data_IF_919599674852
#
_entry.id   IF_919599674852
#
_cell.length_a   1.000
_cell.length_b   1.000
_cell.length_c   1.000
_cell.angle_alpha   90.00
_cell.angle_beta   90.00
_cell.angle_gamma   90.00
#
_symmetry.space_group_name_H-M   'P 1'
#
loop_
_entity.id
_entity.type
_entity.pdbx_description
1 polymer ?
#
# COMPACT_ATOMS: atom_id res chain seq x y z
N UNK A 1 -15.97 -8.01 -13.24
CA UNK A 1 -16.03 -6.46 -14.21
C UNK A 1 -15.75 -5.38 -13.19
N UNK A 2 -14.51 -4.53 -14.18
CA UNK A 2 -13.31 -3.69 -13.50
C UNK A 2 -14.52 -2.18 -13.01
N UNK A 3 -14.45 -1.54 -12.38
CA UNK A 3 -15.11 -0.61 -11.76
C UNK A 3 -14.69 0.71 -12.67
N UNK A 4 -15.27 1.59 -12.98
CA UNK A 4 -15.67 2.91 -14.28
C UNK A 4 -14.21 4.02 -12.91
N UNK A 5 -14.07 3.56 -11.48
CA UNK A 5 -14.13 4.67 -11.12
C UNK A 5 -13.05 3.75 -9.64
N UNK A 6 -11.74 4.36 -9.25
CA UNK A 6 -10.72 3.56 -8.32
C UNK A 6 -10.51 5.00 -7.60
N UNK A 7 -10.26 4.97 -6.27
CA UNK A 7 -9.63 5.96 -5.05
C UNK A 7 -8.94 5.47 -4.74
N UNK A 8 -7.58 6.04 -4.92
CA UNK A 8 -6.36 5.50 -4.04
C UNK A 8 -6.19 6.17 -3.15
N UNK A 9 -5.91 6.14 -1.92
CA UNK A 9 -5.84 7.19 -0.67
C UNK A 9 -5.16 6.99 0.45
N UNK A 10 -4.26 7.55 1.09
CA UNK A 10 -3.62 7.28 1.74
C UNK A 10 -2.11 8.39 1.59
N UNK A 11 -1.24 8.22 3.00
CA UNK A 11 -0.18 9.25 3.02
C UNK A 11 1.43 8.24 2.06
N UNK A 12 1.35 7.12 1.49
CA UNK A 12 2.30 6.94 0.58
C UNK A 12 1.77 7.27 -0.85
N UNK A 13 2.33 8.33 -1.44
CA UNK A 13 2.35 9.55 -2.48
C UNK A 13 3.05 8.43 -3.90
N UNK A 14 4.18 8.12 -3.44
CA UNK A 14 4.78 7.42 -4.08
C UNK A 14 4.62 5.92 -4.57
N UNK A 15 3.93 5.20 -3.53
CA UNK A 15 3.29 4.06 -3.83
C UNK A 15 1.98 4.31 -4.48
N UNK A 16 1.02 5.13 -4.07
CA UNK A 16 0.02 5.34 -4.91
C UNK A 16 0.24 5.63 -6.86
N UNK A 17 1.21 6.52 -7.10
CA UNK A 17 1.20 7.19 -8.30
C UNK A 17 1.78 5.90 -9.15
N UNK A 18 2.73 5.12 -8.22
CA UNK A 18 3.71 3.73 -9.19
C UNK A 18 2.62 2.69 -9.51
N UNK A 19 1.94 2.66 -8.09
CA UNK A 19 0.66 1.73 -8.26
C UNK A 19 -0.52 1.99 -9.53
N UNK A 20 -0.99 3.16 -9.54
CA UNK A 20 -2.04 4.18 -10.88
C UNK A 20 -1.66 3.52 -11.68
N UNK A 21 -0.24 4.30 -12.12
CA UNK A 21 0.57 3.67 -13.70
C UNK A 21 0.78 2.62 -13.93
N UNK A 22 1.07 1.27 -13.10
CA UNK A 22 1.07 0.17 -13.47
C UNK A 22 0.09 -0.55 -13.76
N UNK A 23 -1.07 0.00 -13.17
CA UNK A 23 -2.37 -0.42 -13.43
C UNK A 23 -3.13 -0.12 -14.34
N UNK A 24 -2.90 0.94 -14.87
CA UNK A 24 -3.04 1.51 -16.08
C UNK A 24 -2.49 0.83 -17.09
N UNK A 25 -1.01 0.52 -17.08
CA UNK A 25 -0.38 0.36 -18.11
C UNK A 25 -0.32 -1.36 -18.62
N UNK A 26 -0.79 -1.73 -17.78
CA UNK A 26 -1.52 -3.15 -17.28
C UNK A 26 -2.87 -3.20 -18.26
N UNK A 27 -3.56 -2.61 -18.22
CA UNK A 27 -4.56 -2.51 -18.66
C UNK A 27 -4.52 -2.14 -20.59
N UNK A 28 -3.11 -1.06 -20.88
CA UNK A 28 -3.17 -0.51 -22.04
C UNK A 28 -2.62 -1.20 -22.76
N UNK A 29 -2.25 -3.02 -22.02
CA UNK A 29 -0.89 -3.56 -22.90
C UNK A 29 0.44 -2.76 -23.18
N UNK A 30 0.62 -1.81 -22.30
CA UNK A 30 1.85 -0.83 -22.26
C UNK A 30 3.20 -0.85 -21.65
N UNK A 31 4.02 -0.98 -21.90
CA UNK A 31 4.82 -0.53 -21.14
C UNK A 31 5.70 0.68 -20.40
N UNK A 32 5.21 1.86 -21.22
CA UNK A 32 5.51 2.81 -21.23
C UNK A 32 4.72 4.02 -20.21
N UNK A 33 5.02 4.81 -19.71
CA UNK A 33 4.02 5.85 -19.49
C UNK A 33 3.20 6.77 -20.02
N UNK A 34 3.50 6.59 -21.85
CA UNK A 34 2.86 7.54 -22.85
C UNK A 34 1.91 6.25 -23.39
N UNK A 35 0.58 6.65 -23.52
CA UNK A 35 -0.42 6.03 -24.13
C UNK A 35 -1.54 6.91 -24.55
N UNK A 36 -1.92 7.10 -26.10
CA UNK A 36 -2.86 7.69 -26.83
C UNK A 36 -4.56 7.87 -25.98
N UNK A 37 -4.48 6.60 -25.22
CA UNK A 37 -5.47 6.21 -24.08
C UNK A 37 -5.42 6.18 -22.79
N UNK A 38 -4.46 6.85 -22.37
CA UNK A 38 -3.92 7.76 -20.97
C UNK A 38 -3.86 8.97 -21.13
N UNK A 39 -4.84 9.66 -20.01
CA UNK A 39 -4.78 11.35 -19.31
C UNK A 39 -4.40 11.12 -17.88
N UNK A 40 -3.26 11.57 -18.20
CA UNK A 40 -2.64 12.28 -16.95
C UNK A 40 -3.29 13.79 -16.34
N UNK A 41 -3.80 13.70 -15.47
CA UNK A 41 -4.23 15.16 -14.60
C UNK A 41 -3.42 15.09 -13.99
N UNK A 42 -2.58 16.40 -13.47
CA UNK A 42 -2.22 16.94 -12.25
C UNK A 42 -2.15 18.36 -11.99
N UNK A 43 -2.17 18.82 -10.84
CA UNK A 43 -2.85 20.21 -10.56
C UNK A 43 -2.07 21.66 -11.39
N UNK A 44 -2.35 22.46 -11.42
CA UNK A 44 -1.87 23.63 -12.54
C UNK A 44 -0.88 23.83 -10.75
N UNK A 45 0.24 24.64 -10.77
CA UNK A 45 0.88 25.80 -9.65
C UNK A 45 0.05 26.64 -9.29
N UNK A 46 -0.75 27.03 -9.68
CA UNK A 46 -1.90 28.26 -9.43
C UNK A 46 -2.66 27.83 -9.27
N UNK A 47 -3.45 27.31 -9.69
CA UNK A 47 -5.05 26.81 -9.44
C UNK A 47 -6.00 25.62 -9.32
N UNK A 48 -4.41 24.70 -8.91
CA UNK A 48 -4.89 23.19 -8.57
C UNK A 48 -5.45 22.71 -9.80
N UNK A 49 -6.95 21.78 -9.65
CA UNK A 49 -7.10 21.64 -10.64
C UNK A 49 -8.71 21.92 -10.85
N UNK A 50 -9.04 22.51 -11.72
CA UNK A 50 -10.11 23.47 -12.13
C UNK A 50 -11.22 22.41 -12.72
N UNK A 51 -12.53 22.96 -12.89
CA UNK A 51 -13.64 22.49 -14.00
C UNK A 51 -13.21 22.34 -15.66
N UNK A 52 -12.81 23.32 -15.93
CA UNK A 52 -12.33 23.16 -17.17
C UNK A 52 -11.71 21.55 -17.88
N UNK A 53 -10.65 21.30 -16.89
CA UNK A 53 -9.42 20.34 -16.90
C UNK A 53 -10.14 19.10 -16.49
N UNK A 54 -11.30 19.37 -15.60
CA UNK A 54 -12.22 17.98 -15.63
C UNK A 54 -13.02 17.58 -17.22
N UNK A 55 -13.76 19.31 -17.55
CA UNK A 55 -14.26 18.94 -18.42
C UNK A 55 -13.33 18.39 -20.14
N UNK A 56 -12.45 18.61 -19.97
CA UNK A 56 -10.93 18.40 -21.09
C UNK A 56 -10.95 16.57 -20.88
N UNK A 57 -10.95 16.47 -19.53
CA UNK A 57 -10.77 14.69 -19.21
C UNK A 57 -11.99 14.23 -19.94
N UNK A 58 -13.30 14.46 -18.95
CA UNK A 58 -14.67 14.11 -19.93
C UNK A 58 -14.39 13.72 -21.42
N UNK A 59 -14.08 14.87 -22.05
CA UNK A 59 -14.29 14.99 -23.57
C UNK A 59 -13.52 13.80 -23.90
N UNK A 60 -12.18 13.54 -23.14
CA UNK A 60 -11.20 12.11 -23.72
C UNK A 60 -12.05 10.78 -23.11
N UNK A 61 -12.41 10.68 -22.35
CA UNK A 61 -13.38 9.36 -21.37
C UNK A 61 -14.57 8.97 -22.77
N UNK A 62 -15.10 10.19 -23.14
CA UNK A 62 -16.30 9.83 -24.03
C UNK A 62 -15.92 9.06 -24.94
N UNK A 63 -14.45 9.54 -25.97
CA UNK A 63 -14.39 9.11 -27.10
C UNK A 63 -13.89 7.81 -26.60
N UNK A 64 -14.38 6.92 -28.01
CA UNK A 64 -14.07 5.75 -27.88
C UNK A 64 -12.30 5.37 -28.06
N UNK A 65 -11.61 4.48 -26.93
CA UNK A 65 -10.13 3.90 -27.44
C UNK A 65 -9.38 3.61 -28.27
N UNK A 66 -8.51 4.41 -28.71
CA UNK A 66 -7.60 3.81 -30.20
C UNK A 66 -7.20 2.90 -30.14
N UNK A 67 -6.18 2.36 -29.68
CA UNK A 67 -5.83 1.04 -29.12
C UNK A 67 -5.88 0.35 -28.49
N UNK A 68 -6.04 0.74 -27.33
CA UNK A 68 -6.37 -0.51 -26.09
C UNK A 68 -8.23 -0.82 -26.04
N UNK A 69 -8.56 -1.46 -25.07
CA UNK A 69 -9.71 -2.16 -24.27
C UNK A 69 -10.28 -1.04 -23.58
N UNK A 70 -9.56 -0.01 -23.03
CA UNK A 70 -9.76 0.92 -22.06
C UNK A 70 -9.23 2.08 -22.17
N UNK A 71 -10.32 3.11 -22.00
CA UNK A 71 -9.57 4.52 -21.57
C UNK A 71 -9.24 5.11 -20.17
N UNK A 72 -7.96 5.38 -20.13
CA UNK A 72 -8.13 5.28 -18.58
C UNK A 72 -7.56 7.19 -18.54
N UNK A 73 -8.17 7.49 -16.86
CA UNK A 73 -7.54 9.39 -16.24
C UNK A 73 -7.08 8.60 -15.33
N UNK A 74 -5.87 9.16 -15.14
CA UNK A 74 -5.51 9.52 -13.55
C UNK A 74 -5.22 11.00 -13.44
N UNK A 75 -5.84 10.90 -12.27
CA UNK A 75 -6.10 12.58 -11.23
C UNK A 75 -5.27 12.12 -10.30
N UNK A 76 -3.71 13.02 -10.03
CA UNK A 76 -2.94 12.95 -8.83
C UNK A 76 -3.15 14.15 -8.28
N UNK A 77 -2.87 14.31 -6.98
CA UNK A 77 -3.74 15.19 -5.95
C UNK A 77 -4.92 15.31 -5.88
N UNK A 78 -5.77 14.78 -5.70
CA UNK A 78 -6.98 15.21 -6.18
C UNK A 78 -7.81 15.76 -5.04
N UNK A 79 -7.22 15.92 -4.12
CA UNK A 79 -7.52 17.03 -2.90
C UNK A 79 -6.96 18.24 -3.31
N UNK A 80 -6.53 18.27 -4.78
CA UNK A 80 -6.66 20.09 -5.37
C UNK A 80 -8.43 19.97 -6.55
N UNK A 81 -8.97 19.09 -6.47
CA UNK A 81 -10.30 19.87 -7.00
C UNK A 81 -10.98 20.66 -6.07
N UNK A 82 -11.49 21.66 -7.08
CA UNK A 82 -12.16 22.80 -6.85
C UNK A 82 -13.80 22.15 -6.45
N UNK A 83 -14.72 22.43 -6.03
CA UNK A 83 -16.29 22.10 -5.63
C UNK A 83 -16.86 22.09 -6.91
N UNK A 84 -16.39 23.03 -7.83
CA UNK A 84 -17.15 22.70 -9.45
C UNK A 84 -16.43 21.74 -10.21
N UNK A 85 -15.20 21.52 -9.67
CA UNK A 85 -14.34 20.49 -10.67
C UNK A 85 -14.95 18.77 -10.12
N UNK A 86 -14.54 18.74 -8.37
CA UNK A 86 -15.40 17.79 -8.02
C UNK A 86 -17.52 16.94 -8.13
N UNK A 87 -17.51 18.48 -8.64
CA UNK A 87 -19.39 18.19 -8.68
C UNK A 87 -19.02 18.10 -10.80
N UNK A 88 -18.25 18.17 -11.55
CA UNK A 88 -18.02 18.09 -13.12
C UNK A 88 -17.59 16.38 -12.85
N UNK A 89 -16.91 16.09 -12.12
CA UNK A 89 -16.52 14.55 -11.70
C UNK A 89 -17.32 13.98 -11.43
N UNK A 90 -18.44 14.18 -10.62
CA UNK A 90 -19.59 13.41 -10.30
C UNK A 90 -20.42 12.78 -11.48
N UNK A 91 -20.51 13.83 -12.95
CA UNK A 91 -21.23 13.41 -14.01
C UNK A 91 -20.66 12.50 -14.82
N UNK A 92 -19.46 12.59 -14.53
CA UNK A 92 -18.28 11.52 -15.62
C UNK A 92 -18.23 10.43 -14.83
N UNK A 93 -18.64 10.19 -13.08
CA UNK A 93 -18.45 8.49 -12.90
C UNK A 93 -20.53 8.39 -13.36
N UNK A 94 -21.19 8.95 -13.18
CA UNK A 94 -22.61 8.45 -13.73
C UNK A 94 -22.65 8.25 -15.43
N UNK A 95 -22.05 8.91 -16.04
CA UNK A 95 -22.20 9.15 -17.43
C UNK A 95 -21.19 8.31 -18.40
N UNK A 96 -20.17 7.38 -17.64
CA UNK A 96 -18.80 6.99 -17.50
C UNK A 96 -19.10 5.78 -18.78
N UNK A 97 -18.83 5.92 -20.12
CA UNK A 97 -18.98 4.35 -20.74
C UNK A 97 -18.31 3.10 -20.04
N UNK A 98 -18.25 2.03 -20.53
CA UNK A 98 -17.74 0.98 -19.71
C UNK A 98 -16.68 0.85 -20.20
N UNK A 99 -15.88 1.24 -21.58
CA UNK A 99 -14.01 0.92 -21.18
C UNK A 99 -13.90 2.43 -20.34
N UNK A 100 -14.42 3.37 -20.37
CA UNK A 100 -13.93 4.26 -19.30
C UNK A 100 -13.51 4.46 -18.02
N UNK A 101 -12.44 4.13 -17.42
CA UNK A 101 -11.87 4.16 -16.11
C UNK A 101 -11.36 5.22 -15.44
N UNK A 102 -11.34 5.97 -14.53
CA UNK A 102 -11.18 7.09 -13.48
C UNK A 102 -10.15 6.13 -12.55
N UNK A 103 -8.92 6.70 -12.58
CA UNK A 103 -8.08 6.44 -10.92
C UNK A 103 -8.17 7.97 -10.54
N UNK A 104 -8.12 8.33 -9.03
CA UNK A 104 -8.02 9.29 -8.73
C UNK A 104 -6.92 9.06 -6.91
N UNK A 105 -5.91 10.07 -7.06
CA UNK A 105 -5.16 9.42 -5.97
C UNK A 105 -5.49 10.93 -5.21
N UNK A 106 -5.64 10.59 -3.51
CA UNK A 106 -6.10 11.70 -2.62
C UNK A 106 -5.08 11.09 -1.39
N UNK A 107 -4.33 12.37 -0.58
CA UNK A 107 -4.12 12.15 0.82
C UNK A 107 -5.06 11.39 1.71
N UNK A 108 -6.35 11.74 1.45
CA UNK A 108 -7.31 11.85 2.60
C UNK A 108 -8.96 11.47 2.03
N UNK A 109 -9.72 10.22 1.78
CA UNK A 109 -10.58 10.25 1.42
C UNK A 109 -12.09 11.31 1.29
N UNK A 110 -11.41 11.85 2.87
CA UNK A 110 -12.26 13.52 3.28
C UNK A 110 -11.50 14.49 2.52
N UNK A 111 -10.68 14.43 1.79
CA UNK A 111 -10.29 15.69 0.97
C UNK A 111 -11.19 15.95 -0.48
N UNK A 112 -11.91 14.80 -0.78
CA UNK A 112 -12.92 15.24 -1.46
C UNK A 112 -14.55 14.38 -1.15
N UNK A 113 -15.36 15.13 -1.61
CA UNK A 113 -16.88 14.69 -1.66
C UNK A 113 -17.28 13.37 -1.39
N UNK A 114 -18.16 12.85 -0.11
CA UNK A 114 -18.49 12.13 -0.09
C UNK A 114 -18.95 11.13 -1.20
N UNK A 115 -20.13 12.03 -2.07
CA UNK A 115 -20.36 11.29 -3.49
C UNK A 115 -19.70 10.91 -4.26
N UNK A 116 -18.49 11.28 -4.52
CA UNK A 116 -17.24 10.75 -5.33
C UNK A 116 -17.00 9.65 -4.50
N UNK A 117 -16.74 9.55 -3.10
CA UNK A 117 -16.18 8.31 -2.52
C UNK A 117 -17.09 7.24 -2.34
N UNK A 118 -18.30 7.26 -2.43
CA UNK A 118 -19.82 6.34 -2.59
C UNK A 118 -19.18 5.55 -3.53
N UNK A 119 -19.15 6.19 -4.96
CA UNK A 119 -19.14 6.22 -6.16
C UNK A 119 -17.63 5.08 -6.75
N UNK A 120 -17.25 5.47 -5.95
CA UNK A 120 -15.80 4.69 -6.02
C UNK A 120 -15.42 3.89 -5.52
N UNK A 121 -14.24 2.63 -6.08
CA UNK A 121 -13.70 1.36 -5.30
C UNK A 121 -12.39 2.28 -4.43
N UNK A 122 -12.16 2.62 -3.00
CA UNK A 122 -11.28 2.94 -2.21
C UNK A 122 -10.52 1.74 -2.20
N UNK A 123 -8.88 2.45 -2.46
CA UNK A 123 -7.98 1.33 -2.32
C UNK A 123 -7.04 1.96 -1.40
N UNK A 124 -6.74 1.80 0.37
CA UNK A 124 -5.48 2.13 1.10
C UNK A 124 -4.43 1.97 0.64
N UNK A 125 -3.35 3.20 0.93
CA UNK A 125 -2.03 3.52 0.75
C UNK A 125 -1.63 4.21 1.60
N UNK A 126 -1.18 3.18 3.00
CA UNK A 126 -0.52 3.48 3.87
C UNK A 126 1.34 3.48 3.45
N UNK A 127 1.73 4.63 3.78
CA UNK A 127 3.11 4.64 4.11
C UNK A 127 3.48 3.64 4.90
N UNK A 128 3.96 2.32 5.05
CA UNK A 128 4.89 1.45 6.14
C UNK A 128 5.74 2.48 6.19
N UNK A 129 5.70 3.19 7.59
CA UNK A 129 6.63 3.61 7.86
C UNK A 129 7.61 2.67 7.61
N UNK A 130 9.19 3.11 7.59
CA UNK A 130 10.45 2.37 8.16
C UNK A 130 10.65 2.82 9.21
N UNK A 131 9.89 2.63 10.34
CA UNK A 131 10.20 2.16 11.60
C UNK A 131 10.73 0.78 11.85
N UNK A 132 10.82 0.02 11.10
CA UNK A 132 11.81 -1.03 11.30
C UNK A 132 13.21 0.01 11.71
N UNK A 133 13.44 -0.62 12.80
CA UNK A 133 14.94 -0.43 13.57
C UNK A 133 15.09 -0.75 12.79
N UNK A 134 16.78 0.20 12.36
CA UNK A 134 17.72 -0.74 11.97
C UNK A 134 18.49 -1.21 12.89
N UNK A 135 18.74 -2.94 12.60
CA UNK A 135 18.77 -4.12 13.42
C UNK A 135 20.57 -3.64 13.08
N UNK A 136 21.40 -3.52 13.98
CA UNK A 136 22.71 -3.49 13.70
C UNK A 136 23.19 -4.87 13.44
N UNK A 137 24.65 -4.50 13.04
CA UNK A 137 24.65 -6.14 12.70
C UNK A 137 25.11 -6.97 13.50
N UNK A 138 25.54 -6.74 15.31
CA UNK A 138 25.89 -8.04 16.41
C UNK A 138 24.42 -8.82 16.06
N UNK A 139 23.24 -7.68 16.25
CA UNK A 139 21.86 -7.96 16.27
C UNK A 139 21.47 -8.86 15.43
N UNK A 140 21.49 -8.49 13.97
CA UNK A 140 21.80 -9.59 12.24
C UNK A 140 22.15 -10.92 12.89
N UNK A 141 23.33 -10.52 13.39
CA UNK A 141 24.50 -11.78 13.49
C UNK A 141 23.83 -12.98 14.15
N UNK A 142 23.39 -12.26 15.57
CA UNK A 142 22.78 -13.39 16.26
C UNK A 142 21.35 -13.53 16.17
N UNK A 143 20.29 -13.06 15.18
CA UNK A 143 19.52 -14.10 14.91
C UNK A 143 19.61 -14.24 13.98
N UNK A 144 20.33 -14.71 12.88
CA UNK A 144 20.98 -15.16 12.02
C UNK A 144 20.88 -16.73 12.86
N UNK A 145 22.26 -16.60 14.07
CA UNK A 145 22.55 -17.98 15.02
C UNK A 145 21.35 -18.20 15.40
N UNK A 146 19.98 -17.73 15.67
CA UNK A 146 18.85 -18.29 16.34
C UNK A 146 18.24 -19.22 15.28
N UNK A 147 17.93 -18.41 14.12
CA UNK A 147 17.44 -18.76 12.79
C UNK A 147 17.32 -20.22 12.94
N UNK A 148 18.99 -20.38 12.36
CA UNK A 148 19.54 -21.47 11.70
C UNK A 148 20.12 -22.49 12.88
N UNK A 149 20.00 -22.47 14.27
CA UNK A 149 20.43 -23.66 15.66
C UNK A 149 19.62 -24.27 15.67
N UNK A 150 20.10 -25.31 16.55
CA UNK A 150 19.15 -26.36 16.82
C UNK A 150 18.30 -25.79 18.39
N UNK A 151 17.37 -26.40 18.68
CA UNK A 151 16.39 -26.00 19.37
C UNK A 151 16.85 -25.68 20.85
N UNK A 152 18.08 -26.41 21.26
CA UNK A 152 19.02 -25.91 22.44
C UNK A 152 19.89 -24.65 22.55
N UNK A 153 19.87 -24.65 21.16
CA UNK A 153 20.68 -23.37 21.45
C UNK A 153 20.25 -22.12 20.50
N UNK A 154 18.80 -22.36 19.97
CA UNK A 154 17.91 -21.27 19.88
C UNK A 154 17.32 -20.58 21.31
N UNK A 155 17.34 -21.82 22.69
CA UNK A 155 16.86 -20.70 23.63
C UNK A 155 17.89 -20.05 24.58
N UNK A 156 19.10 -20.42 24.17
CA UNK A 156 20.13 -19.86 24.64
C UNK A 156 20.73 -18.42 24.63
N UNK A 157 20.71 -18.60 23.23
CA UNK A 157 20.71 -17.36 22.11
C UNK A 157 19.37 -16.19 22.78
N UNK A 158 18.07 -16.78 23.14
CA UNK A 158 16.73 -16.07 23.77
C UNK A 158 17.34 -15.39 24.83
N UNK A 159 18.08 -16.00 25.72
CA UNK A 159 18.70 -15.52 27.25
C UNK A 159 19.40 -13.95 26.82
N UNK A 160 20.24 -14.14 26.10
CA UNK A 160 21.02 -13.01 25.62
C UNK A 160 20.87 -11.62 25.55
N UNK A 161 19.43 -11.94 24.64
CA UNK A 161 18.58 -10.80 23.48
C UNK A 161 17.55 -10.64 24.31
N UNK A 162 16.86 -11.14 25.48
CA UNK A 162 15.50 -10.75 26.05
C UNK A 162 15.67 -9.71 27.06
N UNK A 163 16.36 -8.69 26.96
CA UNK A 163 16.30 -7.84 28.22
C UNK A 163 14.96 -6.98 28.03
N UNK A 164 14.51 -6.88 26.63
CA UNK A 164 12.83 -5.65 26.33
C UNK A 164 11.99 -6.71 25.40
N UNK A 165 11.34 -7.56 25.43
CA UNK A 165 10.63 -8.29 25.01
C UNK A 165 10.16 -7.72 23.92
N UNK A 166 8.98 -6.14 23.87
CA UNK A 166 8.49 -5.79 23.02
C UNK A 166 9.31 -5.28 21.84
N UNK A 167 10.55 -4.66 22.43
CA UNK A 167 11.68 -3.95 21.55
C UNK A 167 12.46 -5.51 20.59
N UNK A 168 12.81 -6.56 21.56
CA UNK A 168 13.16 -7.87 20.76
C UNK A 168 12.22 -8.38 19.99
N UNK A 169 11.00 -8.37 19.58
CA UNK A 169 9.62 -8.80 18.66
C UNK A 169 9.44 -7.84 17.44
N UNK A 170 9.46 -7.02 17.84
CA UNK A 170 9.58 -5.65 16.63
C UNK A 170 11.52 -6.22 16.02
N UNK A 171 12.29 -5.68 16.57
CA UNK A 171 13.02 -6.16 15.49
C UNK A 171 13.41 -7.74 15.11
N UNK A 172 12.60 -8.58 15.67
CA UNK A 172 12.93 -10.14 15.04
C UNK A 172 11.63 -10.39 14.21
N UNK A 173 10.31 -9.51 14.01
CA UNK A 173 9.65 -9.25 12.75
C UNK A 173 9.99 -8.89 11.85
N UNK A 174 11.19 -7.52 12.17
CA UNK A 174 11.90 -6.86 11.10
C UNK A 174 12.40 -7.77 10.35
N UNK A 175 13.59 -8.81 11.46
CA UNK A 175 14.82 -9.55 10.76
C UNK A 175 13.76 -10.82 9.57
N UNK A 176 12.75 -11.31 9.92
CA UNK A 176 11.71 -12.00 9.35
C UNK A 176 11.10 -11.49 8.02
N UNK A 177 10.96 -10.20 7.81
CA UNK A 177 10.32 -9.47 6.65
C UNK A 177 11.67 -9.41 5.79
N UNK A 178 12.77 -8.96 6.40
CA UNK A 178 14.12 -8.61 5.32
C UNK A 178 14.19 -10.28 4.36
N UNK A 179 14.35 -11.57 5.44
CA UNK A 179 14.26 -12.68 4.96
C UNK A 179 13.21 -12.83 3.81
N UNK A 180 11.90 -12.45 4.01
CA UNK A 180 11.02 -12.68 2.91
C UNK A 180 11.21 -11.95 1.71
N UNK A 181 11.58 -10.64 1.80
CA UNK A 181 12.16 -9.92 0.87
C UNK A 181 13.23 -10.31 -0.31
N UNK A 182 13.70 -11.79 0.70
CA UNK A 182 14.73 -12.01 -0.50
C UNK A 182 13.87 -13.19 -0.95
N UNK A 183 13.20 -14.15 -0.18
CA UNK A 183 12.79 -15.66 -0.88
C UNK A 183 11.68 -15.70 -0.24
N UNK A 184 10.36 -15.63 -0.60
CA UNK A 184 9.37 -15.44 0.08
C UNK A 184 9.04 -16.93 0.42
N UNK A 185 8.37 -17.94 1.51
CA UNK A 185 7.97 -19.23 1.51
C UNK A 185 6.90 -18.95 2.57
N UNK A 186 5.94 -20.18 2.29
CA UNK A 186 4.36 -20.68 3.17
C UNK A 186 4.99 -20.32 4.80
N UNK A 187 5.84 -21.35 5.18
CA UNK A 187 6.78 -21.25 6.44
C UNK A 187 6.67 -19.55 6.83
N UNK A 188 7.48 -18.93 6.05
CA UNK A 188 8.29 -17.89 6.34
C UNK A 188 6.76 -16.66 6.77
N UNK A 189 5.67 -16.33 5.94
CA UNK A 189 4.69 -15.93 6.34
C UNK A 189 3.98 -16.09 7.40
N UNK A 190 3.95 -17.56 8.13
CA UNK A 190 3.32 -18.08 8.72
C UNK A 190 4.19 -17.65 10.07
N UNK A 191 5.40 -17.93 10.25
CA UNK A 191 6.22 -17.32 11.05
C UNK A 191 5.80 -15.70 11.31
N UNK A 192 6.00 -14.66 10.14
CA UNK A 192 5.29 -13.80 10.39
C UNK A 192 3.89 -13.30 11.76
N UNK A 193 2.98 -13.88 10.57
CA UNK A 193 2.11 -14.07 11.41
C UNK A 193 2.16 -14.10 13.15
N UNK A 194 2.22 -15.54 13.07
CA UNK A 194 2.90 -15.95 14.69
C UNK A 194 3.02 -15.50 15.57
N UNK A 195 4.37 -14.40 14.60
CA UNK A 195 5.30 -13.39 15.28
C UNK A 195 4.61 -11.87 16.01
N UNK A 196 3.66 -11.55 14.91
CA UNK A 196 3.14 -10.30 15.20
C UNK A 196 1.99 -10.51 15.42
N UNK A 197 0.97 -11.86 15.95
CA UNK A 197 0.20 -11.62 17.35
C UNK A 197 1.34 -11.71 18.49
N UNK A 198 1.82 -12.44 18.73
CA UNK A 198 2.83 -12.61 19.71
C UNK A 198 3.32 -10.65 20.33
N UNK A 199 3.58 -10.21 19.72
CA UNK A 199 4.07 -8.52 19.41
C UNK A 199 2.88 -8.06 19.82
N UNK A 200 1.44 -7.86 19.23
CA UNK A 200 0.27 -7.34 19.76
C UNK A 200 0.04 -7.67 21.34
N UNK A 201 -0.21 -8.95 20.65
CA UNK A 201 -0.79 -9.58 22.62
C UNK A 201 0.52 -9.00 23.64
N UNK A 202 2.02 -8.87 23.48
CA UNK A 202 2.26 -8.23 24.63
C UNK A 202 2.51 -6.81 24.81
N UNK A 203 2.02 -5.93 23.45
CA UNK A 203 2.01 -4.63 23.96
C UNK A 203 0.60 -4.13 24.18
N UNK A 204 -0.93 -4.60 24.01
CA UNK A 204 -2.34 -4.60 24.18
C UNK A 204 -2.69 -5.58 25.47
N UNK A 205 -2.17 -6.30 26.26
CA UNK A 205 -2.29 -7.34 26.73
C UNK A 205 -1.32 -7.45 27.90
N UNK A 206 -1.26 -7.86 29.32
CA UNK A 206 -0.57 -7.68 30.45
C UNK A 206 0.00 -9.26 30.49
N UNK A 207 0.72 -9.87 29.48
CA UNK A 207 1.01 -11.28 28.73
C UNK A 207 2.76 -11.24 29.36
N UNK A 208 2.81 -12.37 30.56
CA UNK A 208 4.40 -12.93 30.43
C UNK A 208 5.31 -12.62 29.66
N UNK A 209 5.87 -12.01 29.30
CA UNK A 209 7.39 -12.39 28.43
C UNK A 209 7.74 -13.60 28.01
N UNK A 210 7.58 -13.96 28.99
CA UNK A 210 8.35 -15.77 28.96
C UNK A 210 7.62 -16.60 28.29
N UNK A 211 5.97 -16.16 28.36
CA UNK A 211 5.20 -16.87 27.43
C UNK A 211 5.48 -16.75 25.94
N UNK A 212 5.60 -15.37 25.67
CA UNK A 212 5.68 -14.98 24.08
C UNK A 212 7.03 -15.49 23.32
N UNK A 213 8.00 -15.82 24.61
CA UNK A 213 9.57 -16.39 24.22
C UNK A 213 9.40 -17.77 23.99
N UNK A 214 8.18 -18.42 25.19
CA UNK A 214 8.47 -20.30 24.50
C UNK A 214 7.17 -20.49 23.12
N UNK A 215 6.46 -19.39 22.66
CA UNK A 215 5.51 -19.33 21.65
C UNK A 215 6.71 -19.14 20.50
N UNK A 216 6.95 -17.92 20.76
CA UNK A 216 8.43 -18.22 19.16
C UNK A 216 9.18 -18.99 18.94
N UNK A 217 10.30 -20.12 20.28
CA UNK A 217 10.54 -21.01 20.15
C UNK A 217 10.29 -22.13 19.17
N UNK A 218 8.51 -22.47 20.03
CA UNK A 218 7.92 -23.48 19.09
C UNK A 218 7.59 -23.39 17.79
N UNK A 219 7.17 -21.68 17.49
CA UNK A 219 7.12 -21.70 15.95
C UNK A 219 8.22 -21.62 15.08
N UNK A 220 9.28 -22.02 15.68
CA UNK A 220 10.82 -22.08 14.85
C UNK A 220 11.00 -23.68 14.85
N UNK A 221 10.34 -24.84 15.09
CA UNK A 221 10.69 -26.34 14.67
C UNK A 221 10.17 -26.13 13.35
#
# INVERSE_FOLDING_TARGET
MLSHAYIFHGSDEVSKRETAFWFANKLLSNDKNFHPDLFLLKPDNQNGITIDLIRQLKKFLILRPYSADYKIAIIENGENLNDFAQNALLKIFEEAPDYALTIICVKSPDSILDTITSRGVKLPFWRIKKDSPSIDKKTLETFNQMFNANFPNKYLCLENLAYKPTEFFRLWINFLREKLLSGPTKELNNLIKINQNIYFKLNETNINPKFAYDELILSLL
#
